data_IF_956203505946
#
_entry.id   IF_956203505946
#
_cell.length_a   1.000
_cell.length_b   1.000
_cell.length_c   1.000
_cell.angle_alpha   90.00
_cell.angle_beta   90.00
_cell.angle_gamma   90.00
#
_symmetry.space_group_name_H-M   'P 1'
#
loop_
_entity.id
_entity.type
_entity.pdbx_description
1 polymer ?
#
# COMPACT_ATOMS: atom_id res chain seq x y z
N UNK A 1 14.66 10.42 -10.15
CA UNK A 1 14.05 11.49 -11.14
C UNK A 1 13.80 13.07 -10.29
N UNK A 2 14.95 13.34 -10.08
CA UNK A 2 14.38 14.88 -9.40
C UNK A 2 14.03 15.81 -10.45
N UNK A 3 12.64 16.25 -9.27
CA UNK A 3 12.19 17.74 -9.76
C UNK A 3 10.92 17.03 -11.22
N UNK A 4 11.19 15.84 -11.29
CA UNK A 4 10.14 15.48 -12.85
C UNK A 4 8.36 15.07 -12.04
N UNK A 5 7.50 15.77 -12.75
CA UNK A 5 6.17 15.12 -12.35
C UNK A 5 6.07 13.57 -13.63
N UNK A 6 6.08 12.33 -12.46
CA UNK A 6 5.80 11.66 -12.86
C UNK A 6 4.05 11.35 -13.19
N UNK A 7 3.87 11.12 -14.35
CA UNK A 7 2.19 10.62 -14.91
C UNK A 7 1.88 9.82 -14.14
N UNK A 8 1.96 8.84 -13.70
CA UNK A 8 1.59 7.64 -12.60
C UNK A 8 0.91 8.34 -11.56
N UNK A 9 -0.46 7.88 -11.30
CA UNK A 9 -1.03 8.16 -10.18
C UNK A 9 -1.34 6.87 -9.60
N UNK A 10 -1.67 6.89 -8.18
CA UNK A 10 -2.20 6.08 -7.38
C UNK A 10 -3.39 6.36 -6.92
N UNK A 11 -4.36 5.47 -6.42
CA UNK A 11 -5.89 5.74 -6.25
C UNK A 11 -5.64 4.95 -5.18
N UNK A 12 -6.35 5.82 -3.48
CA UNK A 12 -6.49 5.17 -2.63
C UNK A 12 -7.63 5.50 -2.18
N UNK A 13 -8.11 4.34 -0.89
CA UNK A 13 -9.45 5.34 -0.61
C UNK A 13 -9.10 5.72 0.41
N UNK A 14 -10.12 6.98 0.67
CA UNK A 14 -10.09 8.02 1.51
C UNK A 14 -10.06 7.38 2.86
N UNK A 15 -11.02 6.36 3.44
CA UNK A 15 -11.50 6.42 4.61
C UNK A 15 -12.90 6.88 5.17
N UNK A 16 -13.47 7.70 4.40
CA UNK A 16 -14.84 8.25 4.39
C UNK A 16 -15.97 6.99 4.75
N UNK A 17 -15.84 5.46 4.31
CA UNK A 17 -16.50 4.72 4.65
C UNK A 17 -16.62 3.99 5.33
N UNK A 18 -15.49 3.12 5.86
CA UNK A 18 -14.52 3.01 6.58
C UNK A 18 -13.09 3.28 7.28
N UNK A 19 -12.93 3.67 8.25
CA UNK A 19 -11.87 4.47 8.69
C UNK A 19 -10.26 3.61 8.62
N UNK A 20 -10.64 2.12 8.63
CA UNK A 20 -10.12 0.84 8.33
C UNK A 20 -9.29 0.32 6.93
N UNK A 21 -10.11 1.34 6.24
CA UNK A 21 -9.59 1.69 4.66
C UNK A 21 -9.05 2.63 3.93
N UNK A 22 -8.25 3.83 5.22
CA UNK A 22 -7.50 4.55 4.74
C UNK A 22 -5.97 4.44 4.12
N UNK A 23 -6.17 5.01 2.68
CA UNK A 23 -4.47 4.78 2.25
C UNK A 23 -4.89 3.47 1.36
N UNK A 24 -5.60 2.88 1.29
CA UNK A 24 -5.59 1.59 0.86
C UNK A 24 -5.76 1.52 -0.63
N UNK A 25 -4.60 0.81 -1.16
CA UNK A 25 -4.77 1.74 -3.11
C UNK A 25 -5.56 0.66 -3.66
N UNK A 26 -6.56 1.20 -4.39
CA UNK A 26 -7.19 0.69 -5.43
C UNK A 26 -6.85 0.34 -6.76
N UNK A 27 -6.00 1.46 -7.47
CA UNK A 27 -5.31 1.89 -8.69
C UNK A 27 -3.95 1.95 -8.46
N UNK A 28 -3.07 2.05 -9.42
CA UNK A 28 -1.93 2.16 -9.94
C UNK A 28 -1.94 2.80 -11.41
N UNK A 29 -1.74 3.63 -12.30
CA UNK A 29 -1.57 3.81 -13.42
C UNK A 29 -2.86 3.64 -14.04
N UNK A 30 -4.09 3.81 -13.70
CA UNK A 30 -5.50 3.84 -13.66
C UNK A 30 -5.68 2.18 -13.57
N UNK A 31 -4.99 0.98 -13.27
CA UNK A 31 -5.05 -0.13 -12.95
C UNK A 31 -5.32 -1.00 -12.27
N UNK A 32 -6.90 -1.61 -12.03
CA UNK A 32 -6.85 -2.32 -10.49
C UNK A 32 -6.17 -3.69 -10.44
N UNK A 33 -5.37 -4.08 -11.32
CA UNK A 33 -4.22 -5.01 -11.03
C UNK A 33 -3.04 -4.73 -11.72
N UNK A 34 -2.22 -5.32 -11.07
CA UNK A 34 -0.49 -5.48 -11.68
C UNK A 34 -0.68 -6.74 -13.12
N UNK A 35 0.22 -6.61 -13.90
CA UNK A 35 0.81 -7.29 -15.11
C UNK A 35 1.72 -7.60 -15.36
N UNK A 36 2.62 -7.73 -13.90
CA UNK A 36 4.07 -7.89 -14.12
C UNK A 36 4.70 -9.28 -13.70
N UNK A 37 4.02 -9.34 -12.90
CA UNK A 37 4.57 -11.04 -12.42
C UNK A 37 3.44 -12.20 -13.07
N UNK A 38 4.06 -13.27 -13.81
CA UNK A 38 3.51 -14.35 -14.96
C UNK A 38 2.69 -14.48 -14.27
N UNK A 39 2.05 -15.28 -13.09
CA UNK A 39 1.03 -15.64 -12.79
C UNK A 39 -0.04 -14.61 -12.19
N UNK A 40 -0.89 -15.40 -12.79
CA UNK A 40 -2.27 -14.40 -12.48
C UNK A 40 -2.97 -14.37 -11.38
N UNK A 41 -1.77 -14.07 -10.16
CA UNK A 41 -2.25 -14.44 -8.66
C UNK A 41 -2.59 -13.27 -7.87
N UNK A 42 -2.28 -13.49 -6.30
CA UNK A 42 -2.58 -12.76 -5.88
C UNK A 42 -1.05 -11.22 -5.28
N UNK A 43 -0.13 -12.20 -6.16
CA UNK A 43 1.48 -11.33 -6.23
C UNK A 43 1.44 -10.06 -7.46
N UNK A 44 0.12 -9.91 -8.26
CA UNK A 44 -0.01 -8.78 -9.20
C UNK A 44 -1.12 -8.03 -8.26
N UNK A 45 -1.88 -8.16 -7.46
CA UNK A 45 -2.75 -7.65 -6.57
C UNK A 45 -2.38 -6.42 -5.90
N UNK A 46 -2.99 -5.17 -5.68
CA UNK A 46 -2.53 -4.03 -4.94
C UNK A 46 -3.40 -4.74 -3.05
N UNK A 47 -2.03 -4.87 -2.56
CA UNK A 47 -2.63 -4.98 -0.99
C UNK A 47 -2.49 -4.26 0.05
N UNK A 48 -3.32 -3.67 1.34
CA UNK A 48 -2.69 -2.68 1.66
C UNK A 48 -2.59 -1.20 1.18
N UNK A 49 -2.03 -0.50 1.71
CA UNK A 49 -1.58 0.94 1.58
C UNK A 49 -0.54 1.24 0.62
N UNK A 50 -0.29 2.69 0.12
CA UNK A 50 0.76 2.95 -0.28
C UNK A 50 2.40 3.68 0.45
N UNK A 51 2.26 3.43 1.89
CA UNK A 51 3.43 3.00 2.81
C UNK A 51 3.29 4.24 3.08
N UNK A 52 2.47 5.44 2.86
CA UNK A 52 2.45 7.02 3.55
C UNK A 52 1.41 7.22 4.69
N UNK A 53 0.41 5.94 4.48
CA UNK A 53 -0.59 6.39 5.92
C UNK A 53 -0.93 4.94 6.11
N UNK A 54 -1.07 4.53 7.40
CA UNK A 54 -1.78 3.08 7.59
C UNK A 54 -3.19 3.66 8.21
N UNK A 55 -3.92 2.80 9.06
CA UNK A 55 -5.23 2.99 9.59
C UNK A 55 -4.89 3.14 10.50
N UNK A 56 -6.07 3.87 11.26
CA UNK A 56 -5.45 4.07 13.07
C UNK A 56 -6.02 2.62 13.44
N UNK A 57 -5.15 2.97 15.16
CA UNK A 57 -5.18 1.96 16.13
C UNK A 57 -4.69 0.63 15.74
N UNK A 58 -3.39 0.75 15.15
CA UNK A 58 -2.59 -0.52 15.20
C UNK A 58 -2.61 -1.22 15.97
N UNK A 59 -2.47 -2.63 16.14
CA UNK A 59 -2.48 -4.01 17.11
C UNK A 59 -0.37 -4.53 16.83
N UNK A 60 -0.57 -5.04 17.46
CA UNK A 60 1.01 -5.65 17.80
C UNK A 60 0.64 -7.42 16.98
N UNK A 61 -0.46 -7.95 17.11
CA UNK A 61 -1.16 -9.01 16.47
C UNK A 61 -1.28 -9.04 15.18
N UNK A 62 -1.39 -7.93 14.73
CA UNK A 62 -1.55 -7.51 12.66
C UNK A 62 -0.69 -7.11 12.07
N UNK A 63 -0.22 -7.66 10.58
CA UNK A 63 0.36 -7.39 9.82
C UNK A 63 -0.09 -6.30 9.03
N UNK A 64 0.93 -5.32 8.59
CA UNK A 64 0.54 -4.05 7.56
C UNK A 64 1.13 -4.33 6.67
N UNK A 65 0.39 -4.40 5.48
CA UNK A 65 0.58 -4.16 3.91
C UNK A 65 0.84 -2.84 3.35
N UNK A 66 1.89 -2.93 2.30
CA UNK A 66 2.01 -1.85 1.52
C UNK A 66 2.34 -2.47 0.19
N UNK A 67 1.92 -1.67 -0.90
CA UNK A 67 2.67 -1.19 -2.70
C UNK A 67 3.36 -0.71 -2.54
N UNK A 68 4.49 -1.40 -2.27
CA UNK A 68 5.62 -0.41 -3.18
C UNK A 68 6.09 -0.43 -4.73
N UNK A 69 5.12 0.83 -5.30
CA UNK A 69 5.35 0.74 -6.49
C UNK A 69 6.88 0.99 -7.64
N UNK A 70 7.96 0.91 -6.99
CA UNK A 70 9.17 1.55 -7.20
C UNK A 70 9.66 -0.37 -7.37
N UNK A 71 9.28 -1.44 -6.44
CA UNK A 71 9.40 -2.70 -6.20
C UNK A 71 8.41 -3.26 -7.73
N UNK A 72 7.12 -2.93 -7.56
CA UNK A 72 5.97 -3.64 -8.08
C UNK A 72 5.58 -4.77 -7.50
N UNK A 73 5.08 -4.67 -6.24
CA UNK A 73 4.85 -5.40 -5.60
C UNK A 73 4.37 -5.00 -3.84
N UNK A 74 3.31 -6.06 -3.67
CA UNK A 74 2.89 -5.65 -2.12
C UNK A 74 3.84 -6.25 -0.98
N UNK A 75 4.36 -5.81 -0.14
CA UNK A 75 5.16 -6.32 1.27
C UNK A 75 3.83 -6.30 2.19
N UNK A 76 4.35 -7.47 3.48
CA UNK A 76 3.65 -6.55 4.45
C UNK A 76 4.92 -6.72 5.42
N UNK A 77 4.76 -5.77 6.83
CA UNK A 77 5.66 -5.84 7.43
C UNK A 77 4.85 -6.60 8.80
N UNK A 78 5.66 -6.84 9.81
CA UNK A 78 4.91 -7.66 11.33
C UNK A 78 6.02 -6.80 11.75
N UNK A 79 4.64 -6.80 13.20
CA UNK A 79 5.22 -5.57 14.29
C UNK A 79 6.51 -6.58 15.18
N UNK A 80 7.53 -6.08 15.34
CA UNK A 80 8.66 -6.55 16.05
C UNK A 80 8.66 -6.22 17.63
N UNK A 81 8.73 -4.93 17.98
CA UNK A 81 9.06 -4.32 19.21
C UNK A 81 8.11 -3.21 19.14
N UNK A 82 8.37 -2.22 20.83
CA UNK A 82 7.83 -0.90 20.75
C UNK A 82 9.18 -0.08 21.01
N UNK A 83 8.57 1.08 19.97
CA UNK A 83 9.63 1.99 19.61
C UNK A 83 9.19 3.47 20.19
N UNK A 84 10.52 4.73 20.42
CA UNK A 84 9.46 5.26 20.46
C UNK A 84 10.80 6.67 19.77
N UNK A 85 9.99 7.50 18.95
CA UNK A 85 11.02 8.53 18.06
C UNK A 85 10.57 10.27 18.37
N UNK A 86 11.57 10.83 18.62
CA UNK A 86 11.67 12.09 19.59
C UNK A 86 10.92 12.63 18.26
#
# INVERSE_FOLDING_TARGET
KNGTVVPDRIEVKRGIKNYLDVGVVTKFKGQEKQNVWLEDGPCNSYQGTDSTIFHPFLYEDEDIVSFAADLCLSLPAKYVKPSKVK
#
